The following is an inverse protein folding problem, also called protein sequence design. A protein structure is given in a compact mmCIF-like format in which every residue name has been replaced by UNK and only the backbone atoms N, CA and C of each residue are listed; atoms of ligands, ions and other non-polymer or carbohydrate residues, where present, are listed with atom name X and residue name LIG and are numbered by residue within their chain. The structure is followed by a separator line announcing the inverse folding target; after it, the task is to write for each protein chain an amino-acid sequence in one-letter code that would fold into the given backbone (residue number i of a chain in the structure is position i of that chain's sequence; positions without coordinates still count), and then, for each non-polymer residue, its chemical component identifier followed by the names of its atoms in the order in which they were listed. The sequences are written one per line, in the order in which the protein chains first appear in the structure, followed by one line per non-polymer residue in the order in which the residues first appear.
data_IF_532177638618
#
_entry.id   IF_532177638618
#
_cell.length_a   1.000
_cell.length_b   1.000
_cell.length_c   1.000
_cell.angle_alpha   90.00
_cell.angle_beta   90.00
_cell.angle_gamma   90.00
#
_symmetry.space_group_name_H-M   'P 1'
#
loop_
_entity.id
_entity.type
_entity.pdbx_description
1 polymer ?
#
# COMPACT_ATOMS: atom_id res chain seq x y z
N UNK A 1 -19.63 14.49 -7.67
CA UNK A 1 -19.89 12.90 -7.64
C UNK A 1 -19.03 12.81 -6.39
N UNK A 2 -18.95 11.57 -5.92
CA UNK A 2 -18.43 10.67 -4.60
C UNK A 2 -17.07 9.97 -5.04
N UNK A 3 -15.92 10.92 -4.21
CA UNK A 3 -14.79 10.20 -5.22
C UNK A 3 -14.43 8.92 -3.70
N UNK A 4 -13.81 8.25 -4.20
CA UNK A 4 -12.89 6.86 -3.47
C UNK A 4 -11.48 6.80 -3.83
N UNK A 5 -10.90 6.39 -2.50
CA UNK A 5 -9.62 6.29 -2.67
C UNK A 5 -9.49 4.35 -2.13
N UNK A 6 -9.48 3.55 -3.38
CA UNK A 6 -9.33 2.15 -2.76
C UNK A 6 -7.78 1.70 -2.91
N UNK A 7 -7.63 1.34 -1.50
CA UNK A 7 -6.11 0.55 -1.27
C UNK A 7 -5.83 -0.76 -1.14
N UNK A 8 -5.32 -1.35 -2.27
CA UNK A 8 -5.18 -2.83 -3.19
C UNK A 8 -4.20 -3.16 -1.58
N UNK A 9 -4.50 -4.59 -1.04
CA UNK A 9 -2.92 -5.25 -0.19
C UNK A 9 -2.29 -6.11 -1.02
N UNK A 10 -0.97 -6.52 -0.94
CA UNK A 10 0.26 -7.38 -1.49
C UNK A 10 -1.02 -8.72 -1.68
N UNK A 11 -1.76 -8.71 -0.89
CA UNK A 11 -3.09 -10.88 -1.15
C UNK A 11 -3.48 -10.72 -2.58
N UNK A 12 -3.64 -8.57 -2.49
CA UNK A 12 -4.48 -8.84 -4.43
C UNK A 12 -3.42 -9.17 -4.94
N UNK A 13 -2.42 -9.46 -5.60
CA UNK A 13 -1.55 -9.91 -6.08
C UNK A 13 -1.04 -12.03 -5.84
N UNK A 14 -0.27 -11.72 -4.67
CA UNK A 14 -0.06 -12.99 -4.89
C UNK A 14 -0.93 -13.17 -3.25
N UNK A 15 -1.16 -15.11 -3.34
CA UNK A 15 -1.31 -15.73 -2.04
C UNK A 15 -0.59 -16.40 -1.62
N UNK A 16 -0.58 -16.83 0.07
CA UNK A 16 0.57 -17.70 0.49
C UNK A 16 0.72 -19.09 -0.14
N UNK A 17 1.93 -19.32 -0.01
CA UNK A 17 1.86 -20.57 -1.06
C UNK A 17 1.93 -20.62 -2.44
N UNK A 18 1.75 -19.76 -3.37
CA UNK A 18 1.84 -19.43 -4.80
C UNK A 18 2.95 -18.71 -5.38
N UNK A 19 3.52 -19.64 -6.22
CA UNK A 19 4.33 -19.36 -7.01
C UNK A 19 4.63 -17.32 -7.49
N UNK A 20 3.73 -17.06 -7.55
CA UNK A 20 3.11 -15.63 -8.21
C UNK A 20 3.11 -15.27 -9.76
N UNK A 21 2.99 -16.70 -10.31
CA UNK A 21 2.87 -16.52 -12.15
C UNK A 21 2.07 -14.95 -12.27
N UNK A 22 2.64 -14.31 -13.87
CA UNK A 22 1.68 -13.36 -14.05
C UNK A 22 0.21 -13.79 -14.29
N UNK A 23 -0.30 -15.12 -14.56
CA UNK A 23 -1.29 -15.46 -14.93
C UNK A 23 -2.20 -15.49 -13.63
N UNK A 24 -1.42 -15.87 -12.57
CA UNK A 24 -2.15 -16.14 -11.02
C UNK A 24 -2.57 -14.24 -10.75
N UNK A 25 -1.05 -13.58 -10.80
CA UNK A 25 -1.32 -12.40 -10.58
C UNK A 25 -2.62 -11.61 -11.42
N UNK A 26 -3.10 -12.19 -12.74
CA UNK A 26 -3.87 -11.36 -13.04
C UNK A 26 -4.95 -11.69 -12.94
N UNK A 27 -5.47 -13.18 -12.68
CA UNK A 27 -6.49 -13.80 -11.91
C UNK A 27 -7.09 -13.22 -10.54
N UNK A 28 -6.33 -12.87 -9.54
CA UNK A 28 -6.44 -12.36 -8.60
C UNK A 28 -6.60 -10.92 -8.76
N UNK A 29 -6.32 -10.43 -9.54
CA UNK A 29 -6.31 -8.70 -9.63
C UNK A 29 -7.76 -8.50 -9.96
N UNK A 30 -8.51 -9.70 -11.10
CA UNK A 30 -9.66 -9.72 -11.74
C UNK A 30 -10.84 -9.62 -10.19
N UNK A 31 -10.52 -10.42 -9.40
CA UNK A 31 -11.65 -10.68 -8.28
C UNK A 31 -11.62 -9.15 -7.18
N UNK A 32 -10.04 -8.55 -7.23
CA UNK A 32 -10.10 -7.74 -6.53
C UNK A 32 -10.47 -6.03 -6.81
N UNK A 33 -10.41 -6.03 -8.16
CA UNK A 33 -11.14 -4.64 -8.70
C UNK A 33 -12.41 -5.17 -9.10
N UNK A 34 -13.22 -5.87 -9.07
CA UNK A 34 -14.68 -6.02 -9.68
C UNK A 34 -15.28 -5.69 -9.15
N UNK A 35 -14.97 -5.22 -7.68
CA UNK A 35 -16.10 -4.93 -6.53
C UNK A 35 -15.61 -2.97 -7.02
N UNK A 36 -14.66 -2.83 -6.99
CA UNK A 36 -14.54 -0.83 -7.48
C UNK A 36 -14.86 -1.08 -9.15
N UNK A 37 -14.88 -1.45 -10.23
CA UNK A 37 -15.55 -1.06 -11.39
C UNK A 37 -17.17 -1.77 -11.10
N UNK A 38 -17.70 -1.82 -10.05
CA UNK A 38 -19.00 -2.12 -9.76
C UNK A 38 -19.52 -0.45 -9.33
N UNK A 39 -18.61 -0.19 -8.59
CA UNK A 39 -18.55 1.44 -7.58
C UNK A 39 -18.47 2.04 -9.31
N UNK A 40 -17.82 2.04 -9.83
CA UNK A 40 -17.47 2.57 -11.56
C UNK A 40 -18.64 3.17 -11.91
N UNK A 41 -19.22 1.57 -12.40
CA UNK A 41 -20.29 1.57 -12.73
C UNK A 41 -21.61 2.45 -12.65
N UNK A 42 -21.94 2.64 -11.16
CA UNK A 42 -22.62 3.37 -9.92
C UNK A 42 -22.41 4.73 -10.31
N UNK A 43 -21.50 5.34 -10.83
CA UNK A 43 -21.29 6.68 -10.82
C UNK A 43 -20.07 7.17 -9.58
N UNK A 44 -19.19 6.33 -8.90
CA UNK A 44 -18.33 6.73 -8.07
C UNK A 44 -17.02 6.99 -9.21
N UNK A 45 -16.15 8.41 -8.99
CA UNK A 45 -15.17 8.62 -9.50
C UNK A 45 -13.55 7.48 -8.31
N UNK A 46 -13.62 6.90 -8.64
CA UNK A 46 -12.51 5.39 -8.18
C UNK A 46 -10.72 6.46 -8.49
N UNK A 47 -10.19 6.27 -7.38
CA UNK A 47 -8.64 6.57 -7.58
C UNK A 47 -8.13 5.11 -6.67
N UNK A 48 -7.35 4.42 -7.64
CA UNK A 48 -6.40 3.18 -6.88
C UNK A 48 -4.73 3.26 -6.34
N UNK A 49 -4.61 2.55 -5.31
CA UNK A 49 -3.56 2.18 -4.68
C UNK A 49 -3.34 1.15 -4.75
N UNK A 50 -2.02 0.54 -4.06
CA UNK A 50 -1.94 -1.21 -3.78
C UNK A 50 -0.30 -0.83 -3.24
N UNK A 51 -0.74 -1.85 -2.54
CA UNK A 51 0.74 -2.91 -1.90
C UNK A 51 1.88 -3.44 -3.05
N UNK A 52 3.06 -3.46 -2.77
CA UNK A 52 4.23 -3.68 -3.93
C UNK A 52 4.95 -4.97 -3.31
N UNK A 53 4.85 -5.17 -1.86
CA UNK A 53 5.68 -6.02 -1.32
C UNK A 53 6.12 -7.42 -2.06
N UNK A 54 5.00 -8.24 -2.44
CA UNK A 54 5.58 -9.69 -3.13
C UNK A 54 5.99 -8.97 -4.16
N UNK A 55 6.00 -8.24 -4.92
CA UNK A 55 6.34 -7.94 -6.13
C UNK A 55 7.80 -7.07 -6.22
N UNK A 56 7.82 -6.20 -6.11
CA UNK A 56 8.96 -5.75 -5.49
C UNK A 56 9.85 -6.83 -4.38
N UNK A 57 10.04 -7.67 -3.62
CA UNK A 57 10.67 -8.86 -3.25
C UNK A 57 10.90 -9.47 -4.50
N UNK A 58 10.21 -10.23 -5.23
CA UNK A 58 10.81 -10.81 -6.45
C UNK A 58 11.97 -9.56 -7.68
N UNK A 59 11.41 -8.51 -7.73
CA UNK A 59 12.22 -7.15 -8.30
C UNK A 59 13.80 -7.51 -7.83
N UNK A 60 13.49 -7.35 -6.44
CA UNK A 60 15.09 -7.45 -5.62
C UNK A 60 15.58 -9.14 -6.06
N UNK A 61 15.26 -9.87 -6.06
CA UNK A 61 15.64 -11.36 -6.09
C UNK A 61 16.04 -11.53 -7.64
N UNK A 62 15.75 -10.65 -8.40
CA UNK A 62 15.96 -10.80 -9.91
C UNK A 62 17.75 -9.54 -10.39
N UNK A 63 17.27 -8.95 -9.97
CA UNK A 63 18.31 -7.71 -9.85
C UNK A 63 19.66 -8.04 -9.35
N UNK A 64 19.34 -8.84 -7.88
CA UNK A 64 20.63 -9.67 -7.52
C UNK A 64 21.02 -11.30 -7.95
N UNK A 65 20.08 -11.45 -8.99
CA UNK A 65 20.53 -12.67 -9.28
C UNK A 65 21.97 -12.91 -10.37
N UNK A 66 22.16 -12.18 -11.08
CA UNK A 66 23.57 -11.99 -11.97
C UNK A 66 23.67 -10.46 -11.82
N UNK A 67 24.52 -10.15 -10.51
CA UNK A 67 25.44 -8.80 -10.35
C UNK A 67 26.43 -8.57 -10.76
N UNK A 68 27.01 -9.78 -11.86
CA UNK A 68 28.30 -9.51 -12.70
C UNK A 68 27.73 -9.23 -14.31
N UNK A 69 26.52 -9.42 -14.31
CA UNK A 69 26.48 -9.57 -15.97
C UNK A 69 25.04 -8.07 -15.80
N UNK A 70 23.99 -8.00 -14.53
CA UNK A 70 23.74 -6.53 -14.55
C UNK A 70 24.32 -5.80 -13.42
N UNK A 71 24.49 -4.43 -13.20
CA UNK A 71 24.65 -3.70 -11.95
C UNK A 71 23.33 -3.82 -11.56
N UNK A 72 23.01 -4.28 -10.22
CA UNK A 72 21.69 -4.39 -8.94
C UNK A 72 21.00 -2.81 -9.39
N UNK A 73 19.71 -2.82 -9.02
CA UNK A 73 19.09 -2.04 -9.01
C UNK A 73 18.98 -1.21 -7.48
N UNK A 74 18.58 -0.21 -7.25
CA UNK A 74 18.94 0.53 -5.86
C UNK A 74 16.98 0.45 -5.77
N UNK A 75 16.38 -0.05 -4.28
CA UNK A 75 15.31 -0.47 -4.11
C UNK A 75 14.28 0.32 -4.18
N UNK A 76 14.63 1.86 -4.33
CA UNK A 76 13.57 2.89 -5.12
C UNK A 76 12.96 2.72 -6.67
N UNK A 77 14.26 2.14 -7.16
CA UNK A 77 14.11 1.84 -8.69
C UNK A 77 13.14 0.62 -9.15
N UNK A 78 13.10 -0.41 -7.81
CA UNK A 78 12.54 -1.61 -8.23
C UNK A 78 11.14 -1.17 -7.31
N UNK A 79 10.87 0.08 -6.63
CA UNK A 79 9.44 0.28 -6.20
C UNK A 79 9.06 0.65 -7.52
N UNK A 80 9.50 2.08 -7.98
CA UNK A 80 9.20 2.09 -9.60
C UNK A 80 8.49 0.96 -10.62
N UNK A 81 9.73 0.17 -10.58
CA UNK A 81 9.23 -0.76 -11.82
C UNK A 81 8.03 -2.11 -11.57
N UNK A 82 7.77 -2.25 -9.94
CA UNK A 82 6.99 -2.41 -9.22
C UNK A 82 5.49 -1.89 -10.05
N UNK A 83 5.58 -0.72 -9.90
CA UNK A 83 4.29 0.70 -10.13
C UNK A 83 3.72 0.53 -11.82
N UNK A 84 4.92 0.26 -12.42
CA UNK A 84 4.71 -0.14 -14.13
C UNK A 84 4.01 -1.33 -13.99
N UNK A 85 4.21 -2.29 -13.50
CA UNK A 85 3.97 -3.82 -13.31
C UNK A 85 2.56 -3.64 -12.90
N UNK A 86 2.22 -3.22 -11.90
CA UNK A 86 0.88 -3.83 -11.04
C UNK A 86 0.33 -2.39 -11.36
N UNK A 87 0.41 -1.50 -12.13
CA UNK A 87 -0.33 -0.64 -12.59
C UNK A 87 -1.12 -1.15 -14.08
N UNK A 88 -0.21 -1.47 -15.08
CA UNK A 88 -0.64 -2.22 -15.98
C UNK A 88 -1.57 -3.36 -15.29
N UNK A 89 -1.33 -4.33 -14.64
CA UNK A 89 -2.35 -5.47 -13.89
C UNK A 89 -3.62 -4.57 -13.21
N UNK A 90 -3.76 -3.47 -12.96
CA UNK A 90 -5.04 -2.99 -12.19
C UNK A 90 -5.64 -2.54 -13.66
N UNK A 91 -4.97 -1.67 -14.52
CA UNK A 91 -5.50 -1.03 -15.29
C UNK A 91 -5.98 -1.68 -16.63
N UNK A 92 -4.99 -2.53 -17.18
CA UNK A 92 -5.78 -3.80 -17.89
C UNK A 92 -6.86 -4.70 -17.48
N UNK A 93 -6.89 -5.15 -16.47
CA UNK A 93 -7.87 -5.70 -15.56
C UNK A 93 -9.00 -4.97 -15.85
N UNK A 94 -9.03 -3.41 -15.42
CA UNK A 94 -10.50 -2.72 -14.66
C UNK A 94 -10.67 -2.19 -16.12
N UNK A 95 -10.30 -2.11 -17.12
CA UNK A 95 -10.61 -1.87 -19.00
C UNK A 95 -11.47 -3.24 -19.04
N UNK A 96 -11.14 -4.15 -19.24
CA UNK A 96 -11.56 -5.21 -19.27
C UNK A 96 -12.63 -5.61 -18.87
N UNK A 97 -13.24 -5.43 -17.43
CA UNK A 97 -14.30 -5.02 -16.57
C UNK A 97 -15.42 -4.26 -16.86
N UNK A 98 -14.91 -3.21 -17.01
CA UNK A 98 -15.84 -1.80 -17.68
C UNK A 98 -16.21 -1.21 -18.81
N UNK A 99 -15.27 -1.71 -19.35
CA UNK A 99 -15.11 -1.40 -21.48
C UNK A 99 -14.09 -0.32 -21.61
N UNK A 100 -13.77 0.03 -22.73
CA UNK A 100 -12.87 1.30 -23.42
C UNK A 100 -13.37 2.46 -22.78
N UNK A 101 -14.53 2.55 -22.84
CA UNK A 101 -15.17 4.12 -22.70
C UNK A 101 -14.39 4.93 -21.43
N UNK A 102 -13.99 4.24 -20.21
CA UNK A 102 -13.43 5.08 -19.22
C UNK A 102 -12.02 4.89 -19.33
N UNK A 103 -11.47 6.08 -19.39
CA UNK A 103 -9.58 6.65 -19.73
C UNK A 103 -9.46 6.20 -17.83
N UNK A 104 -8.56 5.13 -18.26
CA UNK A 104 -7.79 4.93 -16.94
C UNK A 104 -6.03 4.79 -17.50
N UNK A 105 -5.28 5.39 -15.97
CA UNK A 105 -4.03 5.78 -16.27
C UNK A 105 -3.13 5.46 -14.83
N UNK A 106 -2.20 4.74 -14.91
CA UNK A 106 -1.05 4.18 -14.42
C UNK A 106 -0.20 5.48 -13.65
N UNK A 107 0.45 6.23 -12.91
CA UNK A 107 1.16 7.08 -12.44
C UNK A 107 2.17 6.97 -11.83
N UNK A 108 3.09 6.75 -12.17
CA UNK A 108 4.85 6.68 -11.85
C UNK A 108 4.78 7.86 -10.25
N UNK A 109 4.97 7.18 -8.83
CA UNK A 109 4.60 8.32 -8.42
C UNK A 109 5.57 8.37 -7.31
N UNK A 110 5.77 9.56 -7.22
CA UNK A 110 6.90 9.77 -6.09
C UNK A 110 6.44 10.99 -4.82
N UNK A 111 7.21 10.39 -3.54
CA UNK A 111 6.41 10.44 -2.02
C UNK A 111 7.69 10.89 -1.69
N UNK A 112 7.37 12.39 -1.16
CA UNK A 112 8.57 13.13 -0.36
C UNK A 112 8.71 12.60 1.07
N UNK A 113 9.72 12.75 1.36
CA UNK A 113 10.20 11.46 3.18
C UNK A 113 11.06 12.75 3.67
N UNK A 114 11.05 12.72 5.11
CA UNK A 114 12.05 13.30 5.81
C UNK A 114 13.50 12.93 6.18
N UNK A 115 14.52 13.08 5.43
CA UNK A 115 15.65 12.27 5.50
C UNK A 115 16.36 12.47 7.02
N UNK A 116 15.58 13.34 7.74
CA UNK A 116 15.82 13.10 9.24
C UNK A 116 14.94 12.04 10.40
N UNK A 117 13.94 11.75 9.33
CA UNK A 117 12.71 10.76 9.95
C UNK A 117 13.50 9.44 10.36
N UNK A 118 12.92 8.98 11.80
CA UNK A 118 13.98 8.08 13.37
C UNK A 118 13.95 6.88 12.41
N UNK A 119 12.92 6.36 11.03
CA UNK A 119 12.74 5.74 10.36
C UNK A 119 14.46 5.05 9.58
N UNK A 120 15.21 6.21 9.23
CA UNK A 120 16.31 5.86 8.81
C UNK A 120 17.10 4.93 9.50
N UNK A 121 17.54 5.65 11.06
CA UNK A 121 18.27 5.39 11.74
C UNK A 121 17.87 3.55 12.24
N UNK A 122 16.60 3.26 12.33
CA UNK A 122 16.36 2.01 13.09
C UNK A 122 15.29 1.26 11.60
N UNK A 123 15.98 0.69 10.77
CA UNK A 123 15.25 -0.10 9.93
C UNK A 123 14.56 -0.95 10.76
N UNK A 124 13.03 -1.16 10.18
CA UNK A 124 12.31 -2.38 10.48
C UNK A 124 11.68 -3.07 9.26
N UNK A 125 11.48 -2.23 8.46
CA UNK A 125 10.57 -3.08 7.41
C UNK A 125 10.92 -4.04 6.49
N UNK A 126 10.66 -5.52 7.17
CA UNK A 126 11.14 -6.48 6.21
C UNK A 126 11.09 -6.28 4.43
N UNK A 127 11.72 -6.63 3.52
CA UNK A 127 11.84 -6.68 2.29
C UNK A 127 12.91 -7.97 1.94
N UNK A 128 12.10 -8.19 0.49
CA UNK A 128 12.81 -9.32 -0.32
C UNK A 128 12.53 -10.53 0.30
N UNK A 129 13.60 -11.84 -0.10
CA UNK A 129 13.26 -13.21 0.87
C UNK A 129 13.28 -13.73 1.80
N UNK A 130 13.23 -14.73 2.60
CA UNK A 130 14.07 -15.32 3.46
C UNK A 130 15.04 -16.08 3.63
N UNK A 131 16.04 -15.77 4.23
CA UNK A 131 17.22 -16.18 4.42
C UNK A 131 17.70 -17.07 5.66
N UNK A 132 18.51 -17.87 5.44
CA UNK A 132 19.14 -18.25 6.53
C UNK A 132 19.87 -17.52 7.61
N UNK A 133 20.22 -17.53 8.74
CA UNK A 133 20.82 -16.58 9.68
C UNK A 133 22.27 -16.37 9.04
N UNK A 134 23.22 -17.59 9.25
CA UNK A 134 24.53 -17.28 8.46
C UNK A 134 24.54 -16.26 6.96
N UNK A 135 23.71 -16.55 6.16
CA UNK A 135 23.28 -16.45 4.53
C UNK A 135 23.20 -14.76 4.84
N UNK A 136 21.97 -14.38 5.88
CA UNK A 136 21.47 -12.73 5.74
C UNK A 136 23.15 -11.97 6.58
N UNK A 137 23.56 -12.80 7.54
CA UNK A 137 24.68 -11.85 8.00
C UNK A 137 26.45 -11.99 7.18
N UNK A 138 25.81 -12.63 6.10
CA UNK A 138 26.94 -12.64 4.84
C UNK A 138 26.82 -11.47 4.51
N UNK A 139 25.50 -11.59 3.85
CA UNK A 139 24.88 -10.09 3.02
C UNK A 139 24.76 -9.24 3.51
N UNK A 140 25.04 -8.87 5.08
CA UNK A 140 24.97 -7.74 5.65
C UNK A 140 26.04 -7.30 6.13
N UNK A 141 27.00 -7.62 6.14
CA UNK A 141 28.62 -7.98 5.93
C UNK A 141 28.79 -7.12 4.71
N UNK A 142 28.54 -7.82 3.66
CA UNK A 142 29.05 -7.35 2.32
C UNK A 142 28.36 -6.44 1.72
N UNK A 143 26.81 -6.38 1.88
CA UNK A 143 25.98 -4.85 1.32
C UNK A 143 25.48 -4.01 2.67
N UNK A 144 26.22 -3.88 3.60
CA UNK A 144 25.74 -2.85 4.66
C UNK A 144 24.24 -3.11 5.46
N UNK A 145 24.04 -4.37 5.29
CA UNK A 145 22.10 -4.22 4.96
C UNK A 145 21.91 -4.65 6.58
N UNK A 146 20.58 -3.73 7.18
CA UNK A 146 19.97 -4.51 8.14
C UNK A 146 19.10 -5.10 8.21
N UNK A 147 19.69 -6.78 9.05
CA UNK A 147 18.93 -7.82 8.34
C UNK A 147 17.97 -7.80 10.30
N UNK A 148 16.63 -8.21 10.36
CA UNK A 148 16.25 -9.36 11.30
C UNK A 148 15.30 -10.53 10.43
N UNK A 149 15.08 -11.09 12.53
CA UNK A 149 14.43 -12.11 12.23
C UNK A 149 13.13 -11.55 12.02
N UNK A 150 11.96 -12.60 11.32
CA UNK A 150 10.65 -12.41 10.99
C UNK A 150 9.74 -13.59 11.44
N UNK A 151 9.33 -13.73 12.80
CA UNK A 151 8.67 -14.51 13.06
C UNK A 151 8.49 -16.06 13.07
N UNK A 152 9.92 -16.59 13.34
CA UNK A 152 10.23 -17.65 13.02
C UNK A 152 10.54 -18.60 11.73
N UNK A 153 10.32 -17.53 10.46
CA UNK A 153 10.10 -17.97 9.37
C UNK A 153 11.79 -17.69 8.66
N UNK A 154 12.85 -17.35 9.23
CA UNK A 154 14.08 -17.03 9.07
C UNK A 154 13.92 -15.37 8.67
N UNK A 155 15.20 -14.64 8.12
CA UNK A 155 16.18 -13.54 8.61
C UNK A 155 15.83 -12.81 7.03
N UNK A 156 15.28 -11.52 7.13
CA UNK A 156 14.98 -10.54 5.99
C UNK A 156 15.88 -9.15 5.86
N UNK A 157 16.20 -8.37 4.86
CA UNK A 157 16.91 -7.71 4.80
C UNK A 157 15.38 -6.48 5.40
N UNK A 158 15.88 -5.30 6.49
CA UNK A 158 15.08 -4.73 7.24
C UNK A 158 15.82 -3.24 6.40
N UNK A 159 14.77 -2.20 5.83
CA UNK A 159 14.59 -1.23 5.14
C UNK A 159 13.88 -0.42 6.28
N UNK A 160 14.68 1.14 5.94
CA UNK A 160 13.61 2.40 6.85
C UNK A 160 11.91 2.17 5.94
N UNK A 161 11.17 2.72 6.51
CA UNK A 161 9.92 2.79 6.60
C UNK A 161 9.46 4.29 6.78
N UNK A 162 10.06 5.22 6.57
CA UNK A 162 9.33 7.11 7.09
C UNK A 162 8.09 7.09 6.52
N UNK A 163 7.89 8.58 7.21
CA UNK A 163 6.65 8.83 6.94
C UNK A 163 6.06 9.40 5.92
N UNK A 164 4.94 9.37 4.98
CA UNK A 164 5.04 10.15 3.79
C UNK A 164 4.40 11.20 4.07
N UNK A 165 5.03 12.24 3.53
CA UNK A 165 4.92 14.01 3.72
C UNK A 165 3.86 14.94 2.64
N UNK A 166 4.26 14.29 1.26
CA UNK A 166 3.86 14.56 0.31
C UNK A 166 3.93 13.75 -1.48
N UNK A 167 2.70 13.85 -2.03
CA UNK A 167 3.07 13.32 -3.44
C UNK A 167 3.65 14.14 -4.32
N UNK A 168 4.42 14.11 -4.90
CA UNK A 168 5.29 15.02 -5.60
C UNK A 168 4.79 15.34 -6.96
N UNK A 169 3.43 14.37 -7.44
CA UNK A 169 2.92 14.48 -8.58
C UNK A 169 1.25 14.45 -7.99
N UNK A 170 1.09 14.99 -6.78
CA UNK A 170 -0.11 15.42 -6.40
C UNK A 170 -1.35 16.60 -7.24
N UNK A 171 -0.81 17.18 -8.13
CA UNK A 171 -1.35 18.27 -8.76
C UNK A 171 -1.92 17.43 -10.54
N UNK A 172 -1.08 16.59 -11.00
CA UNK A 172 -1.31 15.82 -12.29
C UNK A 172 -1.92 15.26 -11.79
N UNK A 173 -2.14 14.19 -10.84
CA UNK A 173 -3.33 12.95 -10.23
C UNK A 173 -4.32 13.73 -10.21
N UNK A 174 -4.65 15.16 -9.28
CA UNK A 174 -5.59 15.94 -9.02
C UNK A 174 -6.59 16.03 -10.42
N UNK A 175 -5.71 17.06 -11.21
CA UNK A 175 -6.33 16.95 -12.53
C UNK A 175 -6.97 15.77 -13.61
N UNK A 176 -5.96 14.88 -13.58
CA UNK A 176 -6.82 13.48 -14.33
C UNK A 176 -8.12 13.08 -13.75
N UNK A 177 -7.77 13.22 -12.06
CA UNK A 177 -9.17 12.35 -11.20
C UNK A 177 -10.40 13.78 -11.60
N UNK A 178 -10.18 14.70 -12.10
CA UNK A 178 -11.31 15.82 -12.11
C UNK A 178 -11.78 15.98 -13.51
N UNK A 179 -10.90 15.42 -14.59
CA UNK A 179 -11.25 14.92 -15.53
C UNK A 179 -11.97 13.81 -15.88
N UNK A 180 -12.23 12.95 -15.01
CA UNK A 180 -12.68 11.64 -14.92
C UNK A 180 -12.29 10.53 -14.96
N UNK A 181 -10.71 10.69 -15.23
CA UNK A 181 -10.16 9.37 -15.72
C UNK A 181 -9.90 8.35 -14.13
N UNK A 182 -10.47 7.43 -14.07
CA UNK A 182 -9.80 6.28 -12.57
C UNK A 182 -7.81 6.53 -12.87
N UNK A 183 -7.48 6.69 -11.80
CA UNK A 183 -6.13 7.15 -11.33
C UNK A 183 -5.81 5.56 -10.58
N UNK A 184 -4.69 5.30 -11.47
CA UNK A 184 -3.76 4.13 -10.00
C UNK A 184 -2.44 5.05 -9.87
N UNK A 185 -2.42 5.11 -9.13
CA UNK A 185 -0.97 5.93 -8.45
C UNK A 185 -0.75 5.43 -6.54
N UNK A 186 0.44 6.22 -6.09
CA UNK A 186 1.09 6.29 -5.27
C UNK A 186 1.36 4.53 -4.95
N UNK A 187 1.63 3.61 -6.13
CA UNK A 187 1.61 2.29 -6.16
C UNK A 187 2.88 1.83 -4.60
N UNK A 188 2.55 0.62 -4.19
CA UNK A 188 3.86 0.34 -3.17
C UNK A 188 4.23 1.34 -1.91
N UNK A 189 2.95 2.79 -2.06
CA UNK A 189 3.31 3.91 -0.96
C UNK A 189 4.43 5.15 -1.67
N UNK A 190 4.54 4.51 -3.01
CA UNK A 190 4.82 5.75 -3.86
C UNK A 190 6.52 5.85 -3.49
N UNK A 191 7.18 6.33 -4.67
CA UNK A 191 9.22 6.11 -4.96
C UNK A 191 9.27 7.28 -3.73
N UNK A 192 10.33 6.63 -2.56
CA UNK A 192 10.83 7.19 -1.67
C UNK A 192 11.70 8.25 -2.13
N UNK A 193 11.81 9.68 -2.02
CA UNK A 193 12.60 10.69 -2.12
C UNK A 193 12.41 11.71 -1.13
N UNK A 194 13.79 12.52 -1.30
CA UNK A 194 13.99 13.22 -0.22
C UNK A 194 14.34 14.50 -0.86
N UNK A 195 14.27 15.88 -0.94
CA UNK A 195 14.68 17.20 -1.48
C UNK A 195 15.72 17.58 -0.78
N UNK A 196 16.76 17.45 -1.64
CA UNK A 196 17.93 18.55 -1.34
C UNK A 196 18.00 20.03 -1.10
N UNK A 197 19.13 20.39 -0.22
CA UNK A 197 19.04 22.04 0.27
C UNK A 197 18.82 22.79 -1.24
N UNK A 198 19.13 22.20 -2.21
CA UNK A 198 19.31 22.90 -3.83
C UNK A 198 17.98 22.99 -4.30
N UNK A 199 17.15 22.47 -4.08
CA UNK A 199 15.58 21.71 -4.09
C UNK A 199 15.52 20.31 -5.30
N UNK A 200 16.76 19.83 -5.82
CA UNK A 200 16.59 18.68 -6.51
C UNK A 200 16.16 17.16 -5.42
N UNK A 201 15.07 16.60 -6.42
CA UNK A 201 14.71 15.01 -5.51
C UNK A 201 15.85 13.66 -5.63
N UNK A 202 16.25 13.77 -4.85
CA UNK A 202 17.03 11.89 -4.79
C UNK A 202 16.09 11.26 -4.09
N UNK A 203 16.46 10.17 -5.15
CA UNK A 203 16.19 8.87 -4.57
C UNK A 203 16.70 7.77 -3.33
N UNK A 204 15.32 7.00 -2.09
CA UNK A 204 16.28 6.79 -1.57
C UNK A 204 15.80 5.08 -0.74
N UNK A 205 16.90 4.19 -0.63
CA UNK A 205 16.22 2.84 -0.14
C UNK A 205 15.42 2.78 0.90
N UNK A 206 13.93 3.24 0.76
CA UNK A 206 12.91 2.71 1.62
C UNK A 206 11.61 2.49 1.09
N UNK A 207 10.77 1.87 2.19
CA UNK A 207 9.71 1.58 1.59
C UNK A 207 8.66 1.87 2.80
N UNK A 208 7.50 3.53 1.99
CA UNK A 208 6.95 4.25 2.75
C UNK A 208 5.65 3.31 2.59
N UNK A 209 4.76 3.62 3.74
CA UNK A 209 3.30 2.54 4.66
C UNK A 209 2.38 3.50 3.33
N UNK A 210 2.02 1.63 2.57
CA UNK A 210 1.14 2.29 1.58
C UNK A 210 0.00 2.93 1.77
N UNK A 211 -0.44 2.30 3.01
CA UNK A 211 -2.34 2.71 3.87
C UNK A 211 -1.98 4.54 4.03
N UNK A 212 -0.70 4.86 4.79
CA UNK A 212 -0.38 5.85 5.08
C UNK A 212 -0.67 6.87 3.63
N UNK A 213 0.11 6.61 2.89
CA UNK A 213 0.40 7.56 1.47
C UNK A 213 -1.41 6.92 1.11
N UNK A 214 -2.66 6.41 0.84
CA UNK A 214 -3.39 6.06 0.51
C UNK A 214 -4.34 7.03 1.16
N UNK A 215 -4.29 7.38 2.47
CA UNK A 215 -4.98 8.72 2.90
C UNK A 215 -4.06 9.96 2.52
N UNK A 216 -3.14 10.02 2.37
CA UNK A 216 -2.34 11.11 1.73
C UNK A 216 -2.84 11.39 0.73
N UNK A 217 -3.07 10.11 -0.40
CA UNK A 217 -3.74 10.65 -1.83
C UNK A 217 -5.13 11.18 -1.88
N UNK A 218 -5.76 10.43 -0.92
CA UNK A 218 -7.76 10.66 -0.64
C UNK A 218 -7.09 12.09 -0.30
N UNK A 219 -6.44 12.71 0.61
CA UNK A 219 -6.53 14.32 0.60
C UNK A 219 -6.42 14.84 -0.66
N UNK A 220 -5.36 14.51 -1.21
CA UNK A 220 -4.87 15.31 -1.99
C UNK A 220 -5.82 14.85 -3.35
N UNK A 221 -6.51 14.50 -3.30
CA UNK A 221 -7.74 14.36 -4.33
C UNK A 221 -9.35 14.59 -3.99
N UNK A 222 -9.26 14.58 -2.50
CA UNK A 222 -10.51 15.24 -2.15
C UNK A 222 -11.45 13.73 -1.94
N UNK A 223 -10.66 12.73 -2.37
CA UNK A 223 -11.76 11.85 -1.93
C UNK A 223 -12.68 11.81 -0.78
N UNK A 224 -13.54 11.34 -1.07
CA UNK A 224 -15.26 11.02 0.62
C UNK A 224 -14.62 9.79 1.44
N UNK A 225 -14.17 9.00 0.78
CA UNK A 225 -14.09 8.03 1.63
C UNK A 225 -12.49 7.27 1.02
N UNK A 226 -12.12 6.52 2.04
CA UNK A 226 -10.86 5.73 2.07
C UNK A 226 -11.16 4.12 2.04
N UNK A 227 -11.23 2.81 1.29
CA UNK A 227 -11.48 2.25 0.97
C UNK A 227 -9.85 1.21 1.45
N UNK A 228 -9.45 0.55 2.09
CA UNK A 228 -8.65 -0.07 2.72
C UNK A 228 -9.04 -1.73 2.57
N UNK A 229 -8.21 -2.64 1.74
CA UNK A 229 -8.36 -4.17 1.30
C UNK A 229 -7.49 -4.57 1.75
N UNK A 230 -7.40 -5.42 2.81
CA UNK A 230 -6.83 -6.51 3.77
C UNK A 230 -7.26 -7.64 3.98
N UNK A 231 -6.63 -8.49 4.46
CA UNK A 231 -6.97 -10.30 4.51
C UNK A 231 -8.03 -10.82 5.50
N UNK A 232 -8.09 -9.85 6.40
CA UNK A 232 -9.10 -9.90 7.57
C UNK A 232 -10.58 -8.91 7.35
N UNK A 233 -11.66 -9.49 7.09
CA UNK A 233 -12.92 -9.27 7.08
C UNK A 233 -13.50 -7.97 7.87
N UNK A 234 -12.88 -8.11 9.55
CA UNK A 234 -12.97 -6.48 10.47
C UNK A 234 -11.78 -6.74 10.91
N UNK A 235 -11.87 -5.56 11.53
CA UNK A 235 -10.85 -5.34 12.67
C UNK A 235 -11.50 -5.51 13.82
N UNK A 236 -10.43 -6.23 14.86
CA UNK A 236 -10.31 -6.96 15.61
C UNK A 236 -9.91 -5.97 17.10
N UNK A 237 -10.52 -6.21 18.01
CA UNK A 237 -9.66 -5.79 19.65
C UNK A 237 -9.49 -7.16 19.85
N UNK A 238 -8.80 -7.21 20.79
CA UNK A 238 -8.08 -8.57 21.37
C UNK A 238 -7.36 -9.35 20.17
N UNK A 239 -7.28 -9.52 19.14
CA UNK A 239 -6.81 -10.08 18.08
C UNK A 239 -6.07 -11.21 18.39
N UNK A 240 -6.44 -12.68 18.13
CA UNK A 240 -5.80 -13.88 18.83
C UNK A 240 -6.27 -13.99 20.02
N UNK A 241 -6.91 -13.31 20.63
CA UNK A 241 -7.51 -14.25 21.88
C UNK A 241 -8.48 -14.48 21.66
N UNK A 242 -8.61 -15.30 23.46
CA UNK A 242 -10.46 -16.57 23.22
C UNK A 242 -11.16 -15.09 23.08
N UNK A 243 -11.18 -14.00 24.01
CA UNK A 243 -11.74 -12.50 23.88
C UNK A 243 -12.05 -11.63 22.94
N UNK A 244 -11.50 -12.12 21.20
CA UNK A 244 -10.66 -11.73 20.57
C UNK A 244 -12.67 -11.12 20.10
N UNK A 245 -12.93 -9.83 20.07
CA UNK A 245 -14.24 -9.04 19.39
C UNK A 245 -14.13 -8.31 18.45
N UNK A 246 -14.86 -8.57 17.18
CA UNK A 246 -14.82 -7.56 15.63
C UNK A 246 -15.95 -6.44 15.98
N UNK A 247 -15.06 -5.44 15.25
CA UNK A 247 -15.59 -4.18 15.31
C UNK A 247 -16.35 -3.60 14.02
N UNK A 248 -17.69 -3.97 13.89
CA UNK A 248 -18.41 -3.14 12.73
C UNK A 248 -18.19 -1.94 12.43
N UNK A 249 -18.60 -0.88 13.44
CA UNK A 249 -18.32 0.25 13.40
C UNK A 249 -18.08 1.45 14.57
N UNK A 250 -16.85 2.21 14.73
CA UNK A 250 -16.30 3.04 15.44
C UNK A 250 -15.83 4.34 14.97
N UNK A 251 -16.20 4.92 15.82
CA UNK A 251 -15.74 6.61 15.52
C UNK A 251 -14.38 6.98 15.30
N UNK A 252 -13.69 8.01 14.96
CA UNK A 252 -12.16 8.67 14.98
C UNK A 252 -11.78 8.38 16.36
N UNK A 253 -12.59 9.20 17.61
CA UNK A 253 -11.93 9.05 18.67
C UNK A 253 -12.18 7.77 19.68
N UNK A 254 -12.63 6.84 18.91
CA UNK A 254 -12.57 5.45 19.89
C UNK A 254 -11.61 4.49 18.53
N UNK A 255 -10.93 4.87 17.73
CA UNK A 255 -10.03 4.53 16.81
C UNK A 255 -8.69 4.97 17.68
N UNK A 256 -8.09 6.09 17.66
CA UNK A 256 -7.00 6.79 18.79
C UNK A 256 -7.16 5.82 19.86
N UNK A 257 -8.49 5.79 20.83
CA UNK A 257 -8.24 5.33 22.21
C UNK A 257 -7.57 4.14 22.09
N UNK A 258 -8.02 3.03 21.25
CA UNK A 258 -7.48 2.06 20.84
C UNK A 258 -6.28 1.88 20.25
N UNK A 259 -5.74 2.67 19.40
CA UNK A 259 -4.37 2.58 19.17
C UNK A 259 -3.15 3.50 20.06
N UNK A 260 -3.52 3.72 20.95
CA UNK A 260 -2.97 4.19 21.86
C UNK A 260 -2.67 3.30 23.41
N UNK A 261 -3.74 2.57 23.31
CA UNK A 261 -4.03 1.16 24.10
C UNK A 261 -3.32 0.60 23.74
N UNK A 262 -2.30 0.20 22.38
CA UNK A 262 -1.71 -0.40 21.75
C UNK A 262 -2.30 -1.83 21.68
N UNK A 263 -3.69 -1.86 20.95
CA UNK A 263 -4.61 -3.18 20.50
C UNK A 263 -4.41 -3.36 19.34
N UNK A 264 -4.20 -2.68 18.49
CA UNK A 264 -3.43 -2.78 16.88
C UNK A 264 -2.01 -2.93 16.40
N UNK A 265 -1.73 -4.58 16.31
CA UNK A 265 -0.25 -4.80 15.87
C UNK A 265 0.37 -3.73 15.12
N UNK A 266 1.63 -3.67 15.31
CA UNK A 266 2.57 -2.15 14.49
C UNK A 266 3.07 -2.29 12.99
N UNK A 267 2.85 -3.73 12.16
CA UNK A 267 3.06 -4.51 11.49
C UNK A 267 1.98 -4.73 10.68
N UNK A 268 0.80 -5.00 11.03
CA UNK A 268 -0.52 -4.87 10.37
C UNK A 268 -1.52 -3.90 10.33
N UNK A 269 -2.37 -4.18 11.60
CA UNK A 269 -3.29 -3.29 11.76
C UNK A 269 -3.20 -1.88 12.47
N UNK A 270 -1.93 -1.24 13.13
CA UNK A 270 -1.85 -0.36 13.37
C UNK A 270 -1.77 0.66 12.35
N UNK A 271 -0.87 0.40 10.82
CA UNK A 271 -0.74 1.17 10.04
C UNK A 271 -1.78 1.78 9.43
N UNK A 272 -3.25 0.68 9.17
CA UNK A 272 -4.14 0.81 8.79
C UNK A 272 -4.97 1.36 9.43
N UNK A 273 -5.24 0.96 11.10
CA UNK A 273 -6.22 2.23 11.66
C UNK A 273 -5.21 4.15 11.85
N UNK A 274 -3.73 4.16 11.91
CA UNK A 274 -3.09 5.72 11.91
C UNK A 274 -3.72 5.96 10.48
N UNK A 275 -3.43 5.72 9.09
CA UNK A 275 -4.09 5.97 7.90
C UNK A 275 -5.43 6.22 7.76
N UNK A 276 -6.38 5.52 8.56
CA UNK A 276 -7.48 5.81 8.48
C UNK A 276 -8.45 7.01 9.77
N UNK A 277 -7.62 7.39 10.74
CA UNK A 277 -7.65 8.48 10.97
C UNK A 277 -7.09 9.80 10.74
N UNK A 278 -5.93 9.50 10.10
CA UNK A 278 -5.10 10.74 8.89
C UNK A 278 -6.14 10.88 8.53
N UNK A 279 -6.93 10.08 7.54
CA UNK A 279 -7.71 10.21 6.61
C UNK A 279 -9.19 10.98 6.62
N UNK A 280 -9.73 10.81 7.86
CA UNK A 280 -10.89 11.26 8.72
C UNK A 280 -10.82 12.78 9.03
N UNK A 281 -9.38 13.25 9.70
CA UNK A 281 -9.02 14.27 10.27
C UNK A 281 -8.47 15.25 9.39
N UNK A 282 -7.91 14.70 8.19
CA UNK A 282 -7.80 15.73 6.73
C UNK A 282 -9.16 16.10 6.11
N UNK A 283 -10.03 15.77 6.44
CA UNK A 283 -11.74 16.36 6.06
C UNK A 283 -12.27 14.69 5.42
N UNK A 284 -11.70 13.54 5.06
CA UNK A 284 -12.61 12.44 4.99
C UNK A 284 -13.59 12.24 5.49
N UNK A 285 -14.63 11.49 4.67
CA UNK A 285 -16.09 11.37 5.53
C UNK A 285 -16.25 9.84 6.02
N UNK A 286 -15.34 8.79 5.68
CA UNK A 286 -15.47 7.79 5.79
C UNK A 286 -14.24 6.64 5.76
N UNK A 287 -13.90 5.82 6.57
CA UNK A 287 -13.34 4.55 5.99
C UNK A 287 -13.69 3.43 6.52
N UNK A 288 -13.42 2.54 5.78
CA UNK A 288 -13.98 1.22 5.53
C UNK A 288 -12.36 0.05 5.06
N UNK A 289 -12.19 -0.86 6.67
CA UNK A 289 -11.37 -1.76 6.27
C UNK A 289 -11.79 -3.18 6.30
N UNK A 290 -11.86 -3.74 5.79
CA UNK A 290 -12.25 -4.99 5.36
C UNK A 290 -11.58 -6.31 3.92
N UNK A 291 -11.96 -7.16 3.34
CA UNK A 291 -11.39 -7.90 2.49
C UNK A 291 -11.60 -7.30 0.75
N UNK A 292 -10.68 -7.04 0.16
CA UNK A 292 -11.63 -6.92 -0.90
C UNK A 292 -12.47 -6.73 -1.95
N UNK A 293 -13.21 -7.74 -1.84
CA UNK A 293 -14.44 -8.51 -2.31
C UNK A 293 -15.92 -8.10 -1.43
N UNK A 294 -15.69 -7.49 -0.51
CA UNK A 294 -16.40 -6.81 0.57
C UNK A 294 -16.32 -5.51 0.65
N UNK A 295 -15.56 -4.72 -0.04
CA UNK A 295 -15.34 -3.47 0.02
C UNK A 295 -16.87 -2.67 -0.69
N UNK A 296 -17.10 -3.14 -1.47
CA UNK A 296 -18.82 -2.56 -1.83
C UNK A 296 -19.36 -2.76 -0.74
N UNK A 297 -19.69 -3.84 -0.26
CA UNK A 297 -20.86 -4.14 1.01
C UNK A 297 -20.34 -3.32 2.36
N UNK A 298 -19.08 -3.04 2.68
CA UNK A 298 -18.29 -2.14 3.67
C UNK A 298 -18.78 -0.26 3.26
N UNK A 299 -18.71 0.00 2.20
CA UNK A 299 -19.24 1.32 1.85
C UNK A 299 -20.42 1.42 2.06
N UNK A 300 -21.47 0.59 2.03
CA UNK A 300 -22.55 0.11 2.78
C UNK A 300 -23.65 -0.08 4.47
N UNK A 301 -22.19 -0.31 4.95
CA UNK A 301 -21.96 -0.74 6.11
C UNK A 301 -22.77 -1.96 6.26
N UNK A 302 -22.35 -2.75 5.40
CA UNK A 302 -22.90 -4.13 5.30
C UNK A 302 -22.20 -5.23 5.95
N UNK A 303 -20.40 -4.86 5.79
CA UNK A 303 -19.58 -5.53 5.61
C UNK A 303 -18.51 -4.74 6.42
N UNK A 304 -17.18 -5.49 6.58
CA UNK A 304 -16.14 -4.44 7.69
C UNK A 304 -16.26 -4.19 8.48
N UNK A 305 -15.50 -3.22 8.73
CA UNK A 305 -15.39 -2.30 10.09
C UNK A 305 -15.16 -1.19 9.51
N UNK A 306 -16.52 -0.07 9.80
CA UNK A 306 -16.66 1.31 9.34
C UNK A 306 -15.98 2.18 10.17
N UNK A 307 -15.07 3.33 10.14
CA UNK A 307 -14.57 4.13 10.82
C UNK A 307 -15.37 5.60 10.22
N UNK A 308 -15.78 6.39 11.16
CA UNK A 308 -16.12 7.75 10.71
C UNK A 308 -15.75 8.74 12.06
N UNK A 309 -16.00 10.22 11.68
CA UNK A 309 -15.19 11.20 12.46
C UNK A 309 -16.28 10.99 13.34
#
# INVERSE_FOLDING_TARGET
MKRLVVALGGHALIRPGERGTIDQQFAHMREAVAPAARLIRRGYQVVFTHGNGPIVGTLLLQTEAAPERAAPMPLYVCDAESQGEIGLLIQQTLENEIGPDLPIAAVVTQVLVDPADPAFSKPTKPVGPFYAEEEARALAADRGWTIREDAGRGWRRAVPSPRPLRIVEEEVIRRMVEAGIAVIAAGGGGIPVIRSETGLLRGVDAVIDKDLTAALLGRAVGASALLIGTTVEQVCTEYGKPNEVPIGAMTVKRARSYLEAGEFAPGSMGPKIEAAIAFLESGGRMVVITTPDKIEAGLEGKAGTRIVG
#
